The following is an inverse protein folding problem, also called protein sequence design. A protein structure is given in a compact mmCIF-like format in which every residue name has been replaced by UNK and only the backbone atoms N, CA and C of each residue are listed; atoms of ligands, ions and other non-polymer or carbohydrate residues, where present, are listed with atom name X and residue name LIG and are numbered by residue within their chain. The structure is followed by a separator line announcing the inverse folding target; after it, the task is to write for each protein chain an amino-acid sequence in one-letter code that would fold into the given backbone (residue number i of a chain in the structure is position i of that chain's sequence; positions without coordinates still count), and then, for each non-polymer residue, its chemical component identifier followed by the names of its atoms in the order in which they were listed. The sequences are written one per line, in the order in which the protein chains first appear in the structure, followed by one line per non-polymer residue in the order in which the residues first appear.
data_IF_652316123117
#
_entry.id   IF_652316123117
#
_cell.length_a   1.000
_cell.length_b   1.000
_cell.length_c   1.000
_cell.angle_alpha   90.00
_cell.angle_beta   90.00
_cell.angle_gamma   90.00
#
_symmetry.space_group_name_H-M   'P 1'
#
loop_
_entity.id
_entity.type
_entity.pdbx_description
1 polymer ?
#
# COMPACT_ATOMS: atom_id res chain seq x y z
N UNK A 1 14.91 -0.18 6.43
CA UNK A 1 13.85 0.88 6.33
C UNK A 1 13.77 1.87 7.28
N UNK A 2 14.63 1.01 8.45
CA UNK A 2 14.78 1.59 9.65
C UNK A 2 15.64 3.21 9.54
N UNK A 3 16.83 2.49 8.62
CA UNK A 3 17.80 3.53 7.95
C UNK A 3 17.26 4.64 6.97
N UNK A 4 15.94 3.99 6.22
CA UNK A 4 15.09 5.49 5.47
C UNK A 4 14.95 6.67 5.76
N UNK A 5 15.43 7.88 5.44
CA UNK A 5 15.13 9.18 5.96
C UNK A 5 13.17 9.44 5.49
N UNK A 6 13.17 8.74 4.30
CA UNK A 6 11.16 9.11 4.30
C UNK A 6 10.50 8.31 5.25
N UNK A 7 10.94 7.14 6.23
CA UNK A 7 10.31 6.68 6.71
C UNK A 7 9.83 7.17 8.34
N UNK A 8 10.98 7.87 8.77
CA UNK A 8 11.04 8.76 10.18
C UNK A 8 10.24 10.06 10.08
N UNK A 9 9.71 10.30 8.25
CA UNK A 9 8.67 11.58 7.90
C UNK A 9 7.84 11.18 8.13
N UNK A 10 7.34 10.24 6.98
CA UNK A 10 6.10 9.41 7.18
C UNK A 10 5.47 9.42 8.58
N UNK A 11 6.33 8.62 9.37
CA UNK A 11 5.99 7.84 10.62
C UNK A 11 5.71 9.49 11.44
N UNK A 12 6.65 10.19 11.68
CA UNK A 12 6.34 11.32 12.53
C UNK A 12 5.01 11.97 12.49
N UNK A 13 4.19 11.99 11.41
CA UNK A 13 2.70 12.48 10.47
C UNK A 13 1.88 11.79 10.89
N UNK A 14 1.89 10.17 11.07
CA UNK A 14 1.12 9.01 10.94
C UNK A 14 1.35 8.14 12.36
N UNK A 15 2.20 8.68 12.68
CA UNK A 15 2.17 7.40 13.97
C UNK A 15 1.16 6.90 14.83
N UNK A 16 0.22 7.62 15.12
CA UNK A 16 -1.18 7.62 15.86
C UNK A 16 -2.02 7.09 15.15
N UNK A 17 -2.07 6.77 13.91
CA UNK A 17 -2.94 5.96 12.91
C UNK A 17 -2.35 5.11 12.49
N UNK A 18 -1.11 4.96 13.00
CA UNK A 18 -0.14 3.39 12.77
C UNK A 18 -0.13 2.77 13.77
N UNK A 19 -0.16 2.96 14.98
CA UNK A 19 -0.48 2.65 16.64
C UNK A 19 -1.70 2.46 16.59
N UNK A 20 -2.65 3.08 16.50
CA UNK A 20 -3.96 2.75 16.53
C UNK A 20 -4.34 1.15 15.62
N UNK A 21 -3.69 1.09 14.02
CA UNK A 21 -3.68 0.40 13.20
C UNK A 21 -3.54 -1.15 13.65
N UNK A 22 -1.97 -1.50 14.15
CA UNK A 22 -1.76 -2.33 14.81
C UNK A 22 -2.43 -2.63 15.87
N UNK A 23 -2.83 -1.59 16.87
CA UNK A 23 -3.66 -2.42 18.03
C UNK A 23 -5.06 -2.86 17.35
N UNK A 24 -5.60 -2.41 16.63
CA UNK A 24 -7.30 -3.21 15.88
C UNK A 24 -6.25 -4.48 15.59
N UNK A 25 -5.31 -4.39 14.98
CA UNK A 25 -4.37 -5.44 13.98
C UNK A 25 -4.58 -6.45 15.30
N UNK A 26 -4.30 -6.55 16.22
CA UNK A 26 -3.51 -7.74 17.04
C UNK A 26 -5.06 -7.91 18.31
N UNK A 27 -6.17 -7.37 18.02
CA UNK A 27 -7.03 -7.25 18.83
C UNK A 27 -8.46 -7.54 18.15
N UNK A 28 -8.61 -8.67 18.36
CA UNK A 28 -10.33 -9.02 17.62
C UNK A 28 -11.25 -8.33 18.23
N UNK A 29 -11.59 -7.72 19.01
CA UNK A 29 -12.12 -6.89 19.67
C UNK A 29 -12.27 -5.59 18.98
N UNK A 30 -11.20 -5.17 19.33
CA UNK A 30 -11.01 -3.31 18.93
C UNK A 30 -11.31 -3.56 17.54
N UNK A 31 -11.01 -4.89 16.35
CA UNK A 31 -11.31 -4.93 15.05
C UNK A 31 -13.09 -4.66 14.66
N UNK A 32 -13.67 -5.75 15.56
CA UNK A 32 -14.97 -5.89 15.82
C UNK A 32 -15.98 -4.75 16.13
N UNK A 33 -15.33 -3.75 16.90
CA UNK A 33 -15.38 -2.63 17.50
C UNK A 33 -15.43 -1.26 16.23
N UNK A 34 -14.53 -1.66 15.26
CA UNK A 34 -14.15 -0.60 14.41
C UNK A 34 -15.31 -0.89 13.21
N UNK A 35 -15.12 -2.40 12.72
CA UNK A 35 -15.98 -2.86 11.53
C UNK A 35 -17.33 -2.23 12.11
N UNK A 36 -17.82 -2.35 13.19
CA UNK A 36 -19.25 -1.93 13.54
C UNK A 36 -19.70 -1.00 13.17
N UNK A 37 -18.61 0.17 12.80
CA UNK A 37 -19.04 1.40 12.58
C UNK A 37 -20.04 1.24 10.78
N UNK A 38 -19.50 0.23 10.14
CA UNK A 38 -19.71 0.08 8.68
C UNK A 38 -21.08 -0.82 9.12
N UNK A 39 -20.87 -1.84 9.65
CA UNK A 39 -21.60 -2.98 10.02
C UNK A 39 -22.17 -3.31 11.00
N UNK A 40 -23.42 -2.47 11.67
CA UNK A 40 -23.37 -2.22 13.42
C UNK A 40 -23.87 -3.86 13.81
N UNK A 41 -24.41 -4.62 13.40
CA UNK A 41 -24.90 -6.16 13.79
C UNK A 41 -23.69 -7.21 13.80
N UNK A 42 -22.74 -6.51 13.45
CA UNK A 42 -21.49 -7.62 13.08
C UNK A 42 -20.76 -8.22 14.51
N UNK A 43 -20.83 -9.37 14.86
CA UNK A 43 -20.33 -10.01 16.01
C UNK A 43 -18.33 -10.27 15.82
N UNK A 44 -17.98 -10.70 17.00
CA UNK A 44 -17.12 -11.12 16.72
C UNK A 44 -16.59 -12.71 16.53
N UNK A 45 -17.52 -13.59 16.60
CA UNK A 45 -17.76 -14.91 16.31
C UNK A 45 -18.35 -15.11 14.74
N UNK A 46 -18.67 -13.96 14.12
CA UNK A 46 -18.50 -13.56 12.83
C UNK A 46 -17.29 -13.57 12.01
N UNK A 47 -16.15 -13.13 12.49
CA UNK A 47 -15.02 -12.75 12.20
C UNK A 47 -14.05 -14.50 12.23
N UNK A 48 -13.24 -14.17 10.84
CA UNK A 48 -12.33 -15.46 10.84
C UNK A 48 -10.71 -14.84 10.27
N UNK A 49 -9.91 -15.71 10.53
CA UNK A 49 -8.75 -15.51 10.66
C UNK A 49 -8.69 -14.87 8.76
N UNK A 50 -7.76 -13.85 7.73
CA UNK A 50 -7.81 -13.83 6.41
C UNK A 50 -6.15 -13.63 6.19
N UNK A 51 -5.65 -13.82 5.18
CA UNK A 51 -4.69 -13.34 4.53
C UNK A 51 -4.32 -11.51 4.42
N UNK A 52 -3.29 -11.29 5.35
CA UNK A 52 -2.73 -10.00 5.44
C UNK A 52 -2.16 -9.70 3.83
N UNK A 53 -2.06 -8.71 2.97
CA UNK A 53 -1.68 -8.40 2.02
C UNK A 53 -0.90 -7.04 1.90
N UNK A 54 0.27 -6.85 1.64
CA UNK A 54 1.06 -5.44 1.41
C UNK A 54 1.16 -4.28 -0.06
N UNK A 55 0.77 -3.66 -0.17
CA UNK A 55 0.62 -2.48 -1.53
C UNK A 55 2.18 -2.17 -1.49
N UNK A 56 2.67 -2.76 -2.38
CA UNK A 56 3.95 -2.38 -2.94
C UNK A 56 3.81 -0.80 -3.23
N UNK A 57 3.44 0.38 -2.50
CA UNK A 57 3.72 1.48 -2.61
C UNK A 57 5.18 2.34 -2.33
N UNK A 58 5.53 3.25 -2.94
CA UNK A 58 6.66 3.21 -3.28
C UNK A 58 7.36 5.10 -1.87
N UNK A 59 7.91 5.11 -1.58
CA UNK A 59 7.82 6.33 -0.17
C UNK A 59 8.96 7.04 -0.69
N UNK A 60 9.35 8.11 -1.15
CA UNK A 60 10.12 8.83 -1.58
C UNK A 60 11.08 9.12 -0.36
N UNK A 61 12.22 9.89 -0.06
CA UNK A 61 12.99 10.18 0.94
C UNK A 61 12.37 11.57 1.38
N UNK A 62 11.47 12.41 1.15
CA UNK A 62 11.11 13.16 1.51
C UNK A 62 9.32 12.87 3.00
N UNK A 63 9.54 11.29 2.40
CA UNK A 63 8.16 11.05 3.44
C UNK A 63 6.85 11.08 2.41
N UNK A 64 6.77 11.45 1.43
CA UNK A 64 5.85 11.34 0.39
C UNK A 64 5.85 10.03 0.00
N UNK A 65 4.39 9.58 0.21
CA UNK A 65 3.70 8.08 -0.99
C UNK A 65 3.44 8.53 -2.17
N UNK A 66 3.81 8.04 -3.25
CA UNK A 66 4.07 7.92 -4.78
C UNK A 66 2.76 7.60 -5.45
N UNK A 67 1.55 8.17 -5.72
CA UNK A 67 0.35 7.93 -6.13
C UNK A 67 0.04 7.12 -7.30
N UNK A 68 1.33 8.04 -8.07
CA UNK A 68 1.53 6.97 -9.88
C UNK A 68 2.84 6.60 -10.27
N UNK A 69 2.80 5.85 -11.32
CA UNK A 69 3.94 5.52 -11.77
C UNK A 69 5.38 5.94 -11.14
N UNK A 70 6.08 4.99 -10.51
CA UNK A 70 7.60 5.02 -10.56
C UNK A 70 8.48 4.21 -11.32
N UNK A 71 8.69 4.58 -12.29
CA UNK A 71 9.89 3.64 -13.27
C UNK A 71 11.10 3.74 -13.22
N UNK A 72 11.68 2.62 -13.11
CA UNK A 72 13.58 3.04 -13.07
C UNK A 72 13.92 2.35 -13.92
N UNK A 73 14.37 2.82 -15.24
CA UNK A 73 15.00 2.47 -16.62
C UNK A 73 16.24 1.49 -16.14
N UNK A 74 16.83 0.69 -16.50
CA UNK A 74 17.70 -0.22 -16.44
C UNK A 74 18.35 -0.31 -18.18
N UNK A 75 19.13 -0.80 -18.88
CA UNK A 75 20.02 -0.87 -20.10
C UNK A 75 19.50 -1.81 -20.80
N UNK A 76 18.05 -2.77 -19.75
CA UNK A 76 17.59 -3.95 -20.54
C UNK A 76 16.57 -4.08 -20.42
N UNK A 77 16.04 -3.39 -18.86
CA UNK A 77 14.90 -3.89 -17.88
C UNK A 77 14.38 -2.38 -17.84
N UNK A 78 12.88 -2.38 -16.99
CA UNK A 78 12.07 -1.22 -16.62
C UNK A 78 11.82 -1.85 -15.44
N UNK A 79 11.77 -1.48 -13.96
CA UNK A 79 11.36 -1.75 -12.70
C UNK A 79 10.35 -0.76 -12.53
N UNK A 80 9.16 -1.62 -12.26
CA UNK A 80 7.95 -1.33 -11.99
C UNK A 80 8.10 -0.79 -10.54
N UNK A 81 8.41 0.55 -9.71
CA UNK A 81 8.63 0.32 -8.25
C UNK A 81 7.42 1.18 -7.69
N UNK A 82 6.70 1.76 -8.30
CA UNK A 82 4.72 2.08 -7.92
C UNK A 82 4.62 1.62 -9.10
N UNK A 83 3.15 1.44 -8.76
CA UNK A 83 1.96 1.77 -9.93
C UNK A 83 0.27 2.24 -9.10
N UNK A 84 -0.63 2.99 -9.98
CA UNK A 84 -1.50 3.20 -9.75
C UNK A 84 -2.59 2.45 -9.00
N UNK A 85 -3.32 2.91 -8.03
CA UNK A 85 -4.31 2.14 -7.65
C UNK A 85 -5.56 2.15 -8.07
N UNK A 86 -6.81 1.42 -8.10
CA UNK A 86 -6.38 0.06 -8.05
C UNK A 86 -6.24 -0.78 -9.03
N UNK A 87 -4.71 -1.38 -9.13
CA UNK A 87 -3.72 -2.39 -9.81
C UNK A 87 -4.50 -3.42 -10.04
N UNK A 88 -5.17 -3.94 -9.60
CA UNK A 88 -5.74 -5.24 -9.57
C UNK A 88 -6.98 -5.48 -10.47
N UNK A 89 -7.89 -4.45 -10.69
CA UNK A 89 -8.73 -3.41 -11.79
C UNK A 89 -7.87 -3.00 -12.80
N UNK A 90 -7.45 -2.23 -12.67
CA UNK A 90 -6.66 -1.55 -14.11
C UNK A 90 -5.54 -2.41 -14.62
N UNK A 91 -5.15 -3.74 -14.07
CA UNK A 91 -4.45 -4.21 -14.69
C UNK A 91 -3.94 -4.21 -15.96
N UNK A 92 -4.67 -4.44 -17.26
CA UNK A 92 -4.74 -4.25 -18.60
C UNK A 92 -4.15 -3.03 -18.91
N UNK A 93 -4.69 -2.31 -18.46
CA UNK A 93 -4.36 -0.86 -18.51
C UNK A 93 -2.66 -0.55 -18.48
N UNK A 94 -2.24 -1.04 -16.94
CA UNK A 94 -1.32 -0.42 -16.39
C UNK A 94 -0.24 -1.60 -16.97
N UNK A 95 -0.76 -2.90 -18.16
CA UNK A 95 0.17 -3.34 -18.61
C UNK A 95 0.63 -2.85 -19.94
N UNK A 96 -0.26 -2.35 -21.12
CA UNK A 96 0.18 -1.46 -22.08
C UNK A 96 0.80 -0.60 -21.73
N UNK A 97 0.79 0.59 -20.27
CA UNK A 97 1.63 1.64 -20.36
C UNK A 97 2.79 1.14 -19.96
N UNK A 98 2.97 -0.07 -19.00
CA UNK A 98 4.74 -0.87 -18.82
C UNK A 98 5.14 -0.82 -20.49
N UNK A 99 4.45 -1.74 -21.17
CA UNK A 99 5.00 -1.91 -22.39
C UNK A 99 5.27 -0.97 -23.56
N UNK A 100 4.63 0.41 -23.46
CA UNK A 100 4.60 1.49 -23.88
C UNK A 100 5.89 2.48 -23.14
N UNK A 101 6.06 2.44 -22.26
CA UNK A 101 7.38 2.83 -21.72
C UNK A 101 8.36 2.15 -21.56
N UNK A 102 8.80 0.78 -22.12
CA UNK A 102 9.44 -0.25 -22.10
C UNK A 102 10.15 0.28 -23.60
N UNK A 103 9.39 0.25 -24.94
CA UNK A 103 9.37 0.24 -26.39
C UNK A 103 9.85 1.38 -26.52
N UNK A 104 9.47 2.65 -25.83
CA UNK A 104 10.60 4.29 -26.06
C UNK A 104 11.64 4.25 -25.51
N UNK A 105 11.80 3.04 -24.54
CA UNK A 105 13.29 3.60 -24.34
C UNK A 105 14.18 2.35 -25.06
N UNK A 106 13.77 1.59 -26.26
CA UNK A 106 14.77 1.67 -27.34
C UNK A 106 14.63 2.14 -28.98
#
# INVERSE_FOLDING_TARGET
MLSYRGFWKIAGNYLGEGVAEIRRSLSRRLFTENAQRLIPALQASDLRPGPAGVRAQALTVDGKLVDDFHFVKGSRSLHVCNAPSPAATASLEIGREIVRQHLSAL
#
